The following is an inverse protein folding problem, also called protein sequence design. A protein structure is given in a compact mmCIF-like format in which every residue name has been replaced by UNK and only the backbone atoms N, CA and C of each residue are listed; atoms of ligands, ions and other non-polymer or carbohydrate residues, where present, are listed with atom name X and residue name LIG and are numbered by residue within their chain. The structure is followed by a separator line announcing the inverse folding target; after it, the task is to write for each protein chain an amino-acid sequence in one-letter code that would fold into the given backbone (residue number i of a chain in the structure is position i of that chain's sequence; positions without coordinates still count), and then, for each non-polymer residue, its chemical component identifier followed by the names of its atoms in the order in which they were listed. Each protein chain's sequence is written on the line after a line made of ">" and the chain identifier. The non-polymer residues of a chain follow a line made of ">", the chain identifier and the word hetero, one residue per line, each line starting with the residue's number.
data_IF_489795357198
#
_entry.id   IF_489795357198
#
_cell.length_a   1.000
_cell.length_b   1.000
_cell.length_c   1.000
_cell.angle_alpha   90.00
_cell.angle_beta   90.00
_cell.angle_gamma   90.00
#
_symmetry.space_group_name_H-M   'P 1'
#
loop_
_entity.id
_entity.type
_entity.pdbx_description
1 polymer ?
#
# COMPACT_ATOMS: atom_id res chain seq x y z
N UNK A 1 57.87 -16.00 51.01
CA UNK A 1 56.95 -16.71 50.11
C UNK A 1 56.07 -15.38 49.77
N UNK A 2 56.38 -14.82 48.58
CA UNK A 2 56.10 -14.12 47.69
C UNK A 2 55.23 -14.40 46.18
N UNK A 3 53.57 -14.30 46.85
CA UNK A 3 52.74 -14.45 45.85
C UNK A 3 52.98 -13.73 44.61
N UNK A 4 52.98 -14.28 43.48
CA UNK A 4 53.14 -13.33 41.64
C UNK A 4 51.61 -13.60 41.45
N UNK A 5 50.79 -12.88 41.20
CA UNK A 5 49.93 -12.68 40.60
C UNK A 5 49.90 -12.48 39.28
N UNK A 6 49.90 -13.31 38.33
CA UNK A 6 49.81 -13.27 36.86
C UNK A 6 48.24 -12.62 36.85
N UNK A 7 48.50 -11.35 36.17
CA UNK A 7 47.53 -10.09 35.22
C UNK A 7 47.38 -11.03 33.86
N UNK A 8 46.65 -11.61 33.69
CA UNK A 8 46.40 -12.04 31.98
C UNK A 8 45.66 -10.93 31.47
N UNK A 9 46.11 -10.34 30.75
CA UNK A 9 45.72 -8.95 29.83
C UNK A 9 45.03 -9.73 28.70
N UNK A 10 43.49 -9.64 28.63
CA UNK A 10 42.47 -10.40 27.69
C UNK A 10 42.22 -8.93 26.72
N UNK A 11 43.46 -9.55 25.67
CA UNK A 11 43.25 -8.91 24.27
C UNK A 11 42.14 -8.50 23.56
N UNK A 12 40.90 -8.17 23.72
CA UNK A 12 39.82 -8.48 22.86
C UNK A 12 39.75 -7.69 21.47
N UNK A 13 39.70 -7.95 20.67
CA UNK A 13 40.02 -7.62 19.51
C UNK A 13 38.60 -7.34 18.93
N UNK A 14 37.93 -6.41 19.05
CA UNK A 14 36.56 -6.23 18.46
C UNK A 14 37.28 -6.21 16.83
N UNK A 15 37.20 -7.30 15.66
CA UNK A 15 36.52 -7.85 14.54
C UNK A 15 35.37 -7.27 14.09
N UNK A 16 35.33 -5.71 13.83
CA UNK A 16 34.57 -5.22 12.73
C UNK A 16 34.33 -6.14 11.49
N UNK A 17 33.19 -6.54 11.72
CA UNK A 17 32.70 -7.30 10.64
C UNK A 17 32.41 -6.19 9.36
N UNK A 18 32.58 -5.53 9.05
CA UNK A 18 32.15 -5.09 7.30
C UNK A 18 31.29 -5.56 6.86
N UNK A 19 30.26 -6.03 6.59
CA UNK A 19 28.98 -6.79 5.82
C UNK A 19 29.29 -5.58 4.67
N UNK A 20 30.37 -6.08 3.14
CA UNK A 20 29.98 -5.87 2.08
C UNK A 20 28.73 -5.80 2.15
N UNK A 21 28.01 -4.05 1.59
CA UNK A 21 26.71 -4.17 1.24
C UNK A 21 26.59 -5.02 0.25
N UNK A 22 25.33 -5.86 0.51
CA UNK A 22 24.65 -6.83 -0.63
C UNK A 22 24.46 -5.99 -1.87
N UNK A 23 24.68 -6.04 -3.15
CA UNK A 23 24.32 -5.59 -4.35
C UNK A 23 23.24 -5.27 -4.24
N UNK A 24 22.36 -4.38 -4.93
CA UNK A 24 20.85 -4.62 -4.97
C UNK A 24 20.10 -5.19 -5.65
N UNK A 25 18.76 -6.11 -4.68
CA UNK A 25 18.13 -6.81 -5.68
C UNK A 25 18.27 -6.34 -6.96
N UNK A 26 18.18 -7.60 -7.86
CA UNK A 26 17.85 -7.58 -9.05
C UNK A 26 15.97 -6.91 -9.72
N UNK A 27 16.23 -5.91 -10.55
CA UNK A 27 15.05 -4.95 -10.47
C UNK A 27 14.08 -6.19 -11.00
N UNK A 28 13.43 -6.88 -10.64
CA UNK A 28 12.76 -7.85 -11.33
C UNK A 28 11.33 -6.97 -11.88
N UNK A 29 11.40 -7.36 -13.15
CA UNK A 29 10.54 -6.52 -14.42
C UNK A 29 9.27 -7.41 -13.74
N UNK A 30 8.81 -6.38 -12.90
CA UNK A 30 7.08 -6.85 -12.48
C UNK A 30 6.35 -6.55 -13.38
N UNK A 31 5.43 -7.36 -13.91
CA UNK A 31 4.16 -7.13 -14.92
C UNK A 31 3.07 -6.88 -14.00
N UNK A 32 3.53 -5.73 -12.73
CA UNK A 32 2.86 -4.93 -11.81
C UNK A 32 3.34 -3.56 -12.06
N UNK A 33 2.26 -2.68 -12.58
CA UNK A 33 2.34 -1.33 -12.41
C UNK A 33 2.68 -0.84 -10.83
N UNK A 34 3.57 -0.02 -10.55
CA UNK A 34 4.27 0.24 -8.89
C UNK A 34 3.41 0.80 -8.60
N UNK A 35 2.60 1.47 -9.07
CA UNK A 35 1.08 2.67 -8.87
C UNK A 35 0.10 2.30 -9.34
N UNK A 36 -1.07 1.77 -8.50
CA UNK A 36 -2.43 1.58 -8.95
C UNK A 36 -2.60 3.18 -9.35
N UNK A 37 -3.43 3.01 -10.07
CA UNK A 37 -4.19 4.24 -10.69
C UNK A 37 -5.75 4.37 -11.08
N UNK A 38 -6.67 5.38 -11.64
CA UNK A 38 -7.71 5.53 -10.95
C UNK A 38 -8.31 5.12 -12.75
N UNK A 39 -7.74 4.58 -13.37
CA UNK A 39 -8.15 4.07 -14.82
C UNK A 39 -8.37 2.25 -14.29
N UNK A 40 -6.99 1.75 -12.92
CA UNK A 40 -7.14 0.21 -12.80
C UNK A 40 -8.37 -0.09 -12.82
N UNK A 41 -9.62 0.60 -12.42
CA UNK A 41 -10.89 0.18 -12.36
C UNK A 41 -11.68 0.09 -13.61
N UNK A 42 -11.46 0.27 -14.44
CA UNK A 42 -12.56 0.84 -15.62
C UNK A 42 -12.40 -0.27 -16.30
N UNK A 43 -10.99 -1.57 -16.42
CA UNK A 43 -11.25 -2.66 -17.51
C UNK A 43 -10.05 -3.63 -16.36
N UNK A 44 -10.35 -4.78 -15.91
CA UNK A 44 -9.98 -5.77 -15.80
C UNK A 44 -8.97 -6.33 -16.99
N UNK A 45 -7.54 -6.44 -16.81
CA UNK A 45 -7.09 -7.15 -17.60
C UNK A 45 -7.44 -8.66 -17.80
N UNK A 46 -6.95 -9.28 -18.95
CA UNK A 46 -7.23 -10.64 -19.30
C UNK A 46 -6.15 -11.70 -18.51
N UNK A 47 -5.57 -11.14 -18.23
CA UNK A 47 -4.41 -11.72 -17.49
C UNK A 47 -4.31 -11.43 -15.51
N UNK A 48 -4.98 -10.23 -14.86
CA UNK A 48 -5.56 -10.33 -13.65
C UNK A 48 -6.82 -10.81 -13.48
N UNK A 49 -7.59 -11.11 -14.45
CA UNK A 49 -8.65 -11.68 -14.51
C UNK A 49 -8.46 -13.21 -14.48
N UNK A 50 -7.56 -13.43 -14.54
CA UNK A 50 -6.96 -15.10 -14.09
C UNK A 50 -6.79 -15.48 -12.84
N UNK A 51 -6.55 -14.67 -12.03
CA UNK A 51 -6.26 -14.38 -10.37
C UNK A 51 -7.67 -13.59 -9.53
N UNK A 52 -8.37 -13.89 -10.59
CA UNK A 52 -9.88 -12.84 -10.07
C UNK A 52 -10.49 -13.79 -8.71
N UNK A 53 -10.79 -12.86 -7.43
CA UNK A 53 -11.04 -13.26 -6.45
C UNK A 53 -12.11 -13.00 -5.13
N UNK A 54 -13.33 -13.28 -5.29
CA UNK A 54 -14.44 -12.54 -4.09
C UNK A 54 -14.86 -14.23 -3.35
N UNK A 55 -14.77 -13.04 -2.38
CA UNK A 55 -14.71 -13.52 -0.72
C UNK A 55 -15.68 -12.45 0.72
N UNK A 56 -16.85 -13.38 0.20
CA UNK A 56 -17.49 -12.32 0.94
C UNK A 56 -17.68 -12.12 2.85
N UNK A 57 -16.56 -12.86 2.97
CA UNK A 57 -16.17 -12.71 4.34
C UNK A 57 -14.98 -11.07 4.69
N UNK A 58 -14.66 -10.57 3.45
CA UNK A 58 -13.74 -9.45 3.42
C UNK A 58 -14.71 -8.27 3.38
N UNK A 59 -14.28 -6.88 3.17
CA UNK A 59 -14.94 -5.87 3.16
C UNK A 59 -14.57 -5.74 1.74
N UNK A 60 -13.64 -6.13 0.92
CA UNK A 60 -13.31 -5.65 -0.48
C UNK A 60 -14.08 -6.72 -1.53
N UNK A 61 -14.79 -5.79 -2.54
CA UNK A 61 -15.71 -6.76 -3.83
C UNK A 61 -14.68 -7.60 -4.29
N UNK A 62 -13.36 -7.44 -4.99
CA UNK A 62 -12.82 -8.31 -5.23
C UNK A 62 -11.22 -8.09 -5.33
N UNK A 63 -10.32 -9.17 -5.40
CA UNK A 63 -8.83 -9.26 -5.78
C UNK A 63 -8.60 -9.72 -6.20
N UNK A 64 -7.64 -9.17 -6.90
CA UNK A 64 -6.71 -9.93 -8.28
C UNK A 64 -4.89 -9.78 -7.72
N UNK A 65 -3.76 -10.98 -8.22
CA UNK A 65 -2.74 -10.82 -8.25
C UNK A 65 -2.67 -12.08 -7.25
N UNK A 66 -1.11 -11.99 -6.78
CA UNK A 66 -0.26 -13.34 -6.55
C UNK A 66 -0.22 -13.17 -4.84
N UNK A 67 0.31 -14.33 -4.36
CA UNK A 67 0.50 -14.54 -2.66
C UNK A 67 2.15 -12.82 -2.91
N UNK A 68 1.47 -12.27 -1.39
CA UNK A 68 2.03 -10.83 -1.34
C UNK A 68 2.08 -9.76 -2.17
N UNK A 69 1.77 -10.05 -3.52
CA UNK A 69 1.06 -8.54 -4.52
C UNK A 69 -0.64 -8.41 -4.76
N UNK A 70 -1.48 -8.68 -3.95
CA UNK A 70 -2.80 -8.48 -4.21
C UNK A 70 -3.24 -7.03 -4.20
N UNK A 71 -3.89 -6.54 -5.09
CA UNK A 71 -4.58 -5.94 -5.31
C UNK A 71 -6.37 -5.95 -5.05
N UNK A 72 -6.97 -4.98 -4.31
CA UNK A 72 -8.61 -4.86 -3.67
C UNK A 72 -8.88 -4.05 -3.78
N UNK A 73 -10.26 -4.11 -4.75
CA UNK A 73 -11.26 -3.22 -4.97
C UNK A 73 -12.13 -2.90 -3.42
N UNK A 74 -12.48 -2.14 -3.41
CA UNK A 74 -13.41 -1.44 -2.30
C UNK A 74 -13.99 -0.07 -3.09
N UNK A 75 -15.66 -0.56 -2.17
CA UNK A 75 -16.38 0.48 -2.42
C UNK A 75 -16.19 1.41 -0.97
N UNK A 76 -16.33 3.08 -1.63
CA UNK A 76 -15.84 3.55 -0.51
C UNK A 76 -17.06 4.47 -0.69
N UNK A 77 -17.62 5.28 0.88
CA UNK A 77 -17.88 6.72 1.14
C UNK A 77 -16.96 7.76 2.19
N UNK A 78 -17.44 9.13 2.09
CA UNK A 78 -16.78 9.79 2.66
C UNK A 78 -17.58 11.25 2.77
N UNK A 79 -16.56 12.17 3.01
CA UNK A 79 -16.94 13.68 3.35
C UNK A 79 -15.59 14.43 2.71
N UNK A 80 -15.90 15.31 1.80
CA UNK A 80 -14.69 16.12 1.16
C UNK A 80 -14.81 17.72 2.56
N UNK A 81 -13.62 18.53 2.79
CA UNK A 81 -13.51 19.25 3.12
C UNK A 81 -14.22 20.20 3.82
N UNK A 82 -14.94 20.31 2.86
CA UNK A 82 -16.50 21.04 2.94
C UNK A 82 -17.55 20.26 3.43
N UNK A 83 -17.47 19.37 4.14
CA UNK A 83 -18.49 18.22 4.51
C UNK A 83 -19.35 17.78 3.35
N UNK A 84 -19.07 17.64 2.67
CA UNK A 84 -19.91 17.09 1.42
C UNK A 84 -19.91 15.67 1.21
N UNK A 85 -20.79 15.08 1.09
CA UNK A 85 -21.22 13.36 0.84
C UNK A 85 -19.87 12.99 -0.42
N UNK A 86 -19.17 12.25 -0.05
CA UNK A 86 -18.67 11.89 -1.73
C UNK A 86 -18.91 10.26 -1.72
N UNK A 87 -18.93 9.60 -2.48
CA UNK A 87 -19.36 7.68 -3.14
C UNK A 87 -18.05 7.61 -3.62
N UNK A 88 -17.40 6.54 -3.60
CA UNK A 88 -16.45 5.87 -5.07
C UNK A 88 -16.19 4.51 -4.90
N UNK A 89 -15.40 4.03 -6.00
CA UNK A 89 -14.45 2.63 -5.57
C UNK A 89 -13.01 3.25 -5.95
N UNK A 90 -12.47 1.91 -5.30
CA UNK A 90 -10.95 2.08 -5.68
C UNK A 90 -10.38 0.77 -5.66
N UNK A 91 -9.29 0.70 -5.73
CA UNK A 91 -8.24 -0.39 -5.57
C UNK A 91 -7.06 0.07 -4.80
N UNK A 92 -6.57 -1.01 -4.31
CA UNK A 92 -5.61 -0.52 -3.45
C UNK A 92 -4.61 -1.85 -2.67
N UNK A 93 -3.20 -1.62 -2.97
CA UNK A 93 -2.14 -2.51 -3.09
C UNK A 93 -1.33 -2.12 -2.37
N UNK A 94 -0.89 -2.82 -1.06
CA UNK A 94 -0.55 -2.56 0.38
C UNK A 94 -0.99 -1.42 0.95
N UNK A 95 -0.22 -0.37 1.35
CA UNK A 95 -0.72 0.81 1.95
C UNK A 95 -1.79 2.19 0.77
N UNK A 96 -1.29 2.04 -0.23
CA UNK A 96 -1.48 2.90 -1.21
C UNK A 96 -2.65 2.49 -2.08
N UNK A 97 -3.40 3.77 -2.52
CA UNK A 97 -4.47 2.94 -3.86
C UNK A 97 -5.14 4.11 -4.43
N UNK A 98 -5.82 3.60 -5.50
CA UNK A 98 -6.16 5.14 -6.18
C UNK A 98 -7.62 5.13 -6.84
N UNK A 99 -8.35 5.85 -7.51
CA UNK A 99 -9.65 5.68 -8.11
C UNK A 99 -10.34 7.16 -7.94
N UNK A 100 -11.38 6.73 -7.95
CA UNK A 100 -12.76 7.59 -8.17
C UNK A 100 -13.88 8.05 -7.67
N UNK A 101 -13.94 9.03 -7.34
CA UNK A 101 -15.17 9.50 -6.33
C UNK A 101 -16.14 9.82 -7.39
N UNK A 102 -17.34 9.47 -7.39
CA UNK A 102 -18.62 10.02 -7.93
C UNK A 102 -19.60 10.84 -7.02
N UNK A 103 -19.71 12.25 -7.21
CA UNK A 103 -20.74 13.10 -7.24
C UNK A 103 -21.79 13.87 -8.06
N UNK A 104 -23.03 13.89 -7.06
CA UNK A 104 -24.30 14.08 -8.28
C UNK A 104 -24.12 14.97 -9.51
N UNK A 105 -23.70 16.00 -8.15
CA UNK A 105 -23.35 17.35 -9.01
C UNK A 105 -22.21 17.80 -9.95
N UNK A 106 -20.66 17.08 -9.49
CA UNK A 106 -19.03 17.22 -9.84
C UNK A 106 -18.82 16.23 -10.71
N UNK A 107 -18.31 16.60 -11.80
CA UNK A 107 -17.70 15.17 -12.35
C UNK A 107 -16.91 14.42 -11.86
N UNK A 108 -16.66 13.11 -12.11
CA UNK A 108 -15.89 12.10 -12.10
C UNK A 108 -14.58 12.59 -11.44
N UNK A 109 -14.35 12.62 -10.24
CA UNK A 109 -12.86 12.93 -9.16
C UNK A 109 -11.62 11.66 -9.58
N UNK A 110 -10.60 11.73 -9.90
CA UNK A 110 -9.89 10.70 -9.63
C UNK A 110 -8.77 11.30 -8.59
N UNK A 111 -8.68 10.23 -7.59
CA UNK A 111 -8.15 10.32 -6.15
C UNK A 111 -6.69 9.24 -5.98
N UNK A 112 -5.34 9.56 -5.68
CA UNK A 112 -5.02 9.19 -4.48
C UNK A 112 -5.45 8.73 -2.85
N UNK A 113 -4.76 7.20 -2.84
CA UNK A 113 -5.85 6.58 -1.23
C UNK A 113 -4.40 6.34 -0.46
N UNK A 114 -4.74 6.87 0.49
CA UNK A 114 -3.95 5.70 1.70
C UNK A 114 -4.47 5.29 3.27
N UNK A 115 -4.44 4.22 3.13
CA UNK A 115 -4.77 3.40 4.84
C UNK A 115 -4.26 4.24 6.15
N UNK A 116 -5.08 5.04 6.96
CA UNK A 116 -4.41 5.27 7.62
C UNK A 116 -5.30 4.48 8.96
N UNK A 117 -5.97 3.51 8.92
CA UNK A 117 -6.35 2.53 9.93
C UNK A 117 -7.38 1.79 9.49
N UNK A 118 -7.80 0.92 9.97
CA UNK A 118 -8.67 -0.54 9.52
C UNK A 118 -9.76 0.00 9.03
N UNK A 119 -10.11 0.06 7.95
CA UNK A 119 -11.64 0.54 6.99
C UNK A 119 -11.88 2.11 6.47
N UNK A 120 -10.81 2.93 7.00
CA UNK A 120 -10.36 4.55 6.72
C UNK A 120 -9.49 4.35 5.95
N UNK A 121 -10.00 5.28 5.11
CA UNK A 121 -8.05 5.84 4.19
C UNK A 121 -8.64 7.38 4.03
N UNK A 122 -7.23 8.08 3.90
CA UNK A 122 -6.93 9.24 3.76
C UNK A 122 -7.14 9.39 2.22
N UNK A 123 -7.54 10.33 1.39
CA UNK A 123 -7.79 10.03 -0.23
C UNK A 123 -7.47 12.05 -0.62
N UNK A 124 -6.45 12.41 -1.92
CA UNK A 124 -6.32 13.35 -2.45
C UNK A 124 -6.48 13.04 -4.10
N UNK A 125 -7.11 14.15 -4.42
CA UNK A 125 -6.95 14.69 -5.91
C UNK A 125 -5.78 15.45 -6.14
N UNK A 126 -5.97 15.42 -7.64
CA UNK A 126 -4.83 16.18 -8.61
C UNK A 126 -4.40 17.61 -7.89
N UNK A 127 -5.62 18.54 -7.17
CA UNK A 127 -5.99 19.41 -7.08
C UNK A 127 -5.03 19.83 -5.93
N UNK A 128 -5.38 19.12 -4.54
CA UNK A 128 -4.59 18.71 -3.49
C UNK A 128 -5.99 18.44 -2.64
N UNK A 129 -6.95 18.60 -3.17
CA UNK A 129 -8.50 18.63 -2.17
C UNK A 129 -8.46 17.26 -0.89
N UNK A 130 -8.83 17.44 -0.38
CA UNK A 130 -8.73 16.39 0.44
C UNK A 130 -10.16 15.56 0.55
N UNK A 131 -9.78 14.61 0.85
CA UNK A 131 -11.03 13.25 1.34
C UNK A 131 -10.82 12.45 2.67
N UNK A 132 -11.83 12.46 3.52
CA UNK A 132 -12.24 11.18 4.58
C UNK A 132 -12.78 10.05 4.25
N UNK A 133 -12.26 8.87 3.60
CA UNK A 133 -12.79 8.07 3.14
C UNK A 133 -13.18 6.42 4.51
N UNK A 134 -14.58 6.33 4.30
CA UNK A 134 -14.46 4.72 4.79
C UNK A 134 -15.16 3.53 4.13
N UNK A 135 -14.65 2.54 3.81
CA UNK A 135 -14.91 1.15 2.77
C UNK A 135 -16.45 0.92 3.66
N UNK A 136 -17.25 0.50 2.43
CA UNK A 136 -18.56 0.01 2.48
C UNK A 136 -18.69 -1.24 2.96
#
# INVERSE_FOLDING_TARGET
>A
MQKNYSILFLLVFIFSCKRASAPPPPEINSFYKLTVTADDRKTITAEEAKTYHVNHTYQYEYRTGDPGHYEYNYDVKGINSKGDSVRGNINVQGKFGAGILIADTIPDIEINTEWISYGKLKASDKEGNEYQLIVK
#
